data_IF_750157528219
#
_entry.id   IF_750157528219
#
_cell.length_a   1.000
_cell.length_b   1.000
_cell.length_c   1.000
_cell.angle_alpha   90.00
_cell.angle_beta   90.00
_cell.angle_gamma   90.00
#
_symmetry.space_group_name_H-M   'P 1'
#
loop_
_entity.id
_entity.type
_entity.pdbx_description
1 polymer ?
#
# COMPACT_ATOMS: atom_id res chain seq x y z
N UNK A 1 15.56 -5.40 2.86
CA UNK A 1 15.63 -4.89 4.18
C UNK A 1 14.74 -4.63 4.39
N UNK A 2 13.91 -4.36 5.61
CA UNK A 2 12.94 -3.50 6.13
C UNK A 2 12.78 -2.50 6.81
N UNK A 3 12.03 -1.31 6.42
CA UNK A 3 12.00 0.23 7.15
C UNK A 3 10.67 0.35 7.26
N UNK A 4 10.69 0.50 8.78
CA UNK A 4 9.03 1.44 9.06
C UNK A 4 8.63 2.61 8.42
N UNK A 5 7.91 2.78 8.12
CA UNK A 5 7.06 3.89 7.69
C UNK A 5 5.97 4.78 8.70
N UNK A 6 6.93 6.28 8.69
CA UNK A 6 6.12 7.43 9.51
C UNK A 6 4.67 7.70 8.89
N UNK A 7 3.74 7.85 9.79
CA UNK A 7 2.36 8.40 9.85
C UNK A 7 1.98 9.07 8.14
N UNK A 8 3.20 10.00 7.55
CA UNK A 8 3.64 11.18 6.48
C UNK A 8 3.53 10.18 5.63
N UNK A 9 4.16 9.23 5.37
CA UNK A 9 5.01 8.02 4.16
C UNK A 9 3.75 6.94 4.00
N UNK A 10 3.06 6.92 5.17
CA UNK A 10 2.06 5.88 5.17
C UNK A 10 0.71 6.77 3.87
N UNK A 11 0.51 7.85 4.80
CA UNK A 11 -0.61 8.54 4.23
C UNK A 11 0.13 9.06 2.22
N UNK A 12 1.04 9.30 2.16
CA UNK A 12 1.84 9.45 1.21
C UNK A 12 1.47 8.08 -0.17
N UNK A 13 1.74 6.89 0.03
CA UNK A 13 1.69 5.93 -0.53
C UNK A 13 0.43 5.76 -0.46
N UNK A 14 -0.92 5.63 0.00
CA UNK A 14 -2.49 5.80 0.21
C UNK A 14 -3.08 6.87 -0.73
N UNK A 15 -2.07 8.16 -0.87
CA UNK A 15 -2.59 8.58 -2.02
C UNK A 15 -2.21 8.65 -3.30
N UNK A 16 -0.79 7.98 -3.40
CA UNK A 16 -0.27 7.61 -4.88
C UNK A 16 -1.33 6.45 -5.42
N UNK A 17 -1.66 5.54 -4.23
CA UNK A 17 -2.73 4.20 -4.65
C UNK A 17 -3.45 4.62 -4.98
N UNK A 18 -4.61 5.14 -4.40
CA UNK A 18 -5.54 6.27 -5.06
C UNK A 18 -5.93 6.65 -6.07
N UNK A 19 -4.35 8.03 -6.47
CA UNK A 19 -4.07 8.42 -7.59
C UNK A 19 -4.01 8.23 -8.91
N UNK A 20 -3.50 6.47 -8.90
CA UNK A 20 -3.66 5.27 -10.05
C UNK A 20 -4.74 4.43 -9.81
N UNK A 21 -5.72 4.35 -9.11
CA UNK A 21 -7.41 4.08 -9.53
C UNK A 21 -7.21 2.44 -8.82
N UNK A 22 -5.88 2.55 -8.14
CA UNK A 22 -5.87 1.42 -7.78
C UNK A 22 -7.15 0.56 -6.56
N UNK A 23 -7.86 -0.54 -6.69
CA UNK A 23 -9.07 -0.81 -6.26
C UNK A 23 -8.37 -2.23 -5.31
N UNK A 24 -9.01 -2.68 -4.28
CA UNK A 24 -9.26 -4.17 -3.70
C UNK A 24 -9.73 -4.90 -4.83
N UNK A 25 -9.16 -6.04 -4.91
CA UNK A 25 -9.12 -7.22 -5.92
C UNK A 25 -10.41 -7.96 -5.83
N UNK A 26 -10.54 -7.92 -4.46
CA UNK A 26 -12.12 -8.65 -4.20
C UNK A 26 -13.52 -7.93 -4.19
N UNK A 27 -13.25 -6.76 -3.37
CA UNK A 27 -14.31 -5.75 -3.48
C UNK A 27 -14.60 -4.92 -4.19
N UNK A 28 -13.54 -4.60 -4.98
CA UNK A 28 -13.37 -3.08 -5.91
C UNK A 28 -13.19 -1.96 -5.16
N UNK A 29 -13.31 -2.03 -4.02
CA UNK A 29 -13.05 -0.71 -3.34
C UNK A 29 -11.69 -0.11 -3.16
N UNK A 30 -12.07 1.26 -3.08
CA UNK A 30 -10.97 2.37 -3.21
C UNK A 30 -10.31 2.34 -1.62
N UNK A 31 -10.93 1.68 -0.45
CA UNK A 31 -10.57 1.76 0.89
C UNK A 31 -9.14 1.08 1.01
N UNK A 32 -7.79 1.36 0.42
CA UNK A 32 -6.76 1.01 0.99
C UNK A 32 -5.96 1.61 1.96
N UNK A 33 -5.55 0.95 2.78
CA UNK A 33 -4.47 1.59 3.70
C UNK A 33 -2.82 0.38 3.59
N UNK A 34 -2.38 1.72 4.15
CA UNK A 34 -0.74 1.37 3.89
C UNK A 34 -0.57 0.72 5.50
N UNK A 35 0.61 -0.82 5.14
CA UNK A 35 0.98 -1.36 6.41
C UNK A 35 2.29 -0.17 6.64
N UNK A 36 2.77 -0.85 7.97
CA UNK A 36 3.79 -0.01 8.74
C UNK A 36 5.28 -0.39 8.13
N UNK A 37 5.33 -1.15 7.38
CA UNK A 37 7.06 -0.98 7.20
C UNK A 37 6.57 -1.03 5.26
N UNK A 38 7.80 -0.82 4.99
CA UNK A 38 8.55 -1.35 3.22
C UNK A 38 9.73 -1.52 3.37
N UNK A 39 9.74 -2.80 2.25
CA UNK A 39 10.65 -3.72 2.39
C UNK A 39 11.71 -2.93 0.79
N UNK A 40 12.99 -3.21 0.80
CA UNK A 40 13.89 -3.01 -0.38
C UNK A 40 13.97 -3.57 -1.05
N UNK A 41 13.89 -4.12 -2.44
CA UNK A 41 14.00 -4.71 -3.21
C UNK A 41 15.23 -4.86 -4.16
N UNK A 42 15.90 -5.46 -4.91
CA UNK A 42 16.66 -5.36 -6.01
C UNK A 42 16.59 -5.02 -7.12
N UNK A 43 17.41 -3.33 -6.90
CA UNK A 43 17.03 -2.56 -8.37
C UNK A 43 16.91 -1.06 -7.81
N UNK A 44 16.79 -1.08 -6.29
CA UNK A 44 16.63 0.19 -5.78
C UNK A 44 14.96 1.09 -5.72
N UNK A 45 13.99 -0.11 -5.76
CA UNK A 45 12.95 0.18 -5.46
C UNK A 45 12.12 -0.30 -4.03
N UNK A 46 11.24 -0.07 -3.53
CA UNK A 46 10.35 -0.26 -2.32
C UNK A 46 9.15 -1.09 -2.87
N UNK A 47 8.75 -2.05 -2.01
CA UNK A 47 7.60 -2.49 -1.75
C UNK A 47 7.26 -2.41 -0.48
N UNK A 48 5.58 -1.93 -0.59
CA UNK A 48 4.82 -1.86 0.58
C UNK A 48 3.62 -2.39 0.51
N UNK A 49 3.10 -2.82 1.59
CA UNK A 49 2.06 -3.33 1.50
C UNK A 49 0.75 -2.69 2.24
N UNK A 50 -0.34 -2.78 0.69
CA UNK A 50 -1.79 -2.15 1.36
C UNK A 50 -3.10 -3.40 1.51
N UNK A 51 -3.73 -3.06 2.63
CA UNK A 51 -4.73 -3.58 3.08
C UNK A 51 -6.05 -3.16 2.28
N UNK A 52 -7.50 -3.82 2.20
CA UNK A 52 -8.62 -3.04 2.08
C UNK A 52 -9.25 -2.80 3.46
N UNK A 53 -10.06 -2.00 3.79
CA UNK A 53 -10.23 -1.49 5.03
C UNK A 53 -11.84 -2.11 5.05
N UNK A 54 -12.47 -2.03 3.79
CA UNK A 54 -14.04 -2.25 3.61
C UNK A 54 -14.20 -3.29 3.95
N UNK A 55 -14.62 -3.37 5.52
CA UNK A 55 -14.93 -5.13 6.46
C UNK A 55 -16.15 -5.64 5.72
N UNK A 56 -17.25 -4.87 5.40
CA UNK A 56 -18.35 -5.12 4.83
C UNK A 56 -18.84 -5.78 3.79
N UNK A 57 -17.76 -6.10 3.07
CA UNK A 57 -18.20 -7.24 1.52
C UNK A 57 -17.81 -8.49 2.11
N UNK A 58 -18.45 -9.95 1.78
CA UNK A 58 -18.76 -10.84 2.07
C UNK A 58 -17.46 -11.61 2.01
N UNK A 59 -16.54 -10.98 0.42
CA UNK A 59 -15.19 -11.13 0.06
C UNK A 59 -14.49 -11.03 1.20
N UNK A 60 -14.67 -10.21 2.08
CA UNK A 60 -13.35 -9.98 3.69
C UNK A 60 -14.21 -10.87 4.78
N UNK A 61 -14.52 -11.92 4.56
CA UNK A 61 -15.17 -13.14 5.92
C UNK A 61 -13.34 -13.35 7.08
N UNK A 62 -12.81 -12.35 7.50
CA UNK A 62 -11.53 -12.74 8.26
C UNK A 62 -11.42 -11.19 8.75
N UNK A 63 -12.32 -9.94 8.39
CA UNK A 63 -11.85 -8.80 9.44
C UNK A 63 -10.70 -7.95 8.44
N UNK A 64 -9.89 -8.11 7.34
CA UNK A 64 -9.34 -6.95 6.57
C UNK A 64 -9.34 -8.07 4.99
N UNK A 65 -9.27 -6.94 4.27
CA UNK A 65 -9.22 -7.23 2.96
C UNK A 65 -7.93 -7.32 2.68
N UNK A 66 -7.69 -8.51 1.37
CA UNK A 66 -6.28 -9.29 1.23
C UNK A 66 -5.44 -7.86 0.85
N UNK A 67 -3.86 -8.20 1.91
CA UNK A 67 -2.94 -7.74 1.40
C UNK A 67 -2.35 -8.07 0.39
N UNK A 68 -1.85 -6.87 -0.56
CA UNK A 68 -0.87 -6.61 -1.86
C UNK A 68 -0.03 -5.69 -1.55
N UNK A 69 1.06 -6.52 -1.75
CA UNK A 69 2.51 -6.13 -1.97
C UNK A 69 2.43 -5.14 -3.41
N UNK A 70 2.59 -4.06 -3.55
CA UNK A 70 2.53 -2.30 -3.83
C UNK A 70 4.06 -1.87 -4.61
N UNK A 71 4.44 -2.25 -5.72
CA UNK A 71 5.71 -1.67 -5.86
C UNK A 71 5.75 -0.19 -6.08
N UNK A 72 6.40 0.23 -5.63
CA UNK A 72 7.16 1.40 -5.91
C UNK A 72 8.67 1.83 -6.45
N UNK A 73 8.47 2.54 -7.88
CA UNK A 73 9.56 2.90 -8.64
C UNK A 73 10.08 3.38 -7.94
N UNK A 74 11.54 3.92 -8.59
CA UNK A 74 12.55 4.83 -7.68
C UNK A 74 11.70 6.17 -7.61
N UNK A 75 11.06 6.45 -8.35
CA UNK A 75 10.61 7.88 -8.62
C UNK A 75 9.08 8.13 -7.62
N UNK A 76 8.33 7.09 -7.78
CA UNK A 76 7.55 6.90 -6.92
C UNK A 76 8.02 7.19 -5.16
N UNK A 77 8.72 5.99 -5.22
CA UNK A 77 9.48 5.89 -3.55
C UNK A 77 10.41 7.80 -3.03
N UNK A 78 10.83 8.28 -3.80
CA UNK A 78 11.23 9.75 -3.60
C UNK A 78 9.71 10.65 -3.29
N UNK A 79 8.66 10.67 -4.23
CA UNK A 79 7.40 11.50 -4.17
C UNK A 79 6.83 10.80 -2.47
N UNK A 80 6.77 9.75 -2.25
CA UNK A 80 6.47 9.46 -0.96
C UNK A 80 7.90 9.54 0.37
N UNK A 81 8.61 9.60 -0.04
CA UNK A 81 9.97 10.27 1.16
C UNK A 81 10.70 8.94 1.54
N UNK A 82 10.79 7.75 0.61
CA UNK A 82 11.83 6.56 0.75
C UNK A 82 12.79 6.39 0.35
N UNK A 83 12.89 7.62 -0.63
CA UNK A 83 14.41 7.76 -1.81
C UNK A 83 14.77 8.89 -1.23
#
# INVERSE_FOLDING_TARGET
MRRPLSPNQRRRVERLVREKEERCGLCGSTGLRCEEDAATFVGGGFNVRVLCTSTGAEAHAGGFGLARDYSLTPEEARRVGLG
#
